data_IF_356890810684
#
_entry.id   IF_356890810684
#
_cell.length_a   1.000
_cell.length_b   1.000
_cell.length_c   1.000
_cell.angle_alpha   90.00
_cell.angle_beta   90.00
_cell.angle_gamma   90.00
#
_symmetry.space_group_name_H-M   'P 1'
#
loop_
_entity.id
_entity.type
_entity.pdbx_description
1 polymer ?
#
# COMPACT_ATOMS: atom_id res chain seq x y z
N UNK A 1 8.68 5.23 13.83
CA UNK A 1 8.29 6.18 12.42
C UNK A 1 7.89 5.57 11.61
N UNK A 2 6.26 5.93 11.32
CA UNK A 2 6.16 5.42 9.78
C UNK A 2 6.06 5.82 8.68
N UNK A 3 6.71 5.06 7.74
CA UNK A 3 7.00 5.53 6.85
C UNK A 3 6.42 5.37 5.51
N UNK A 4 5.86 7.16 5.63
CA UNK A 4 5.25 7.59 4.00
C UNK A 4 5.92 7.62 3.30
N UNK A 5 5.66 6.64 2.13
CA UNK A 5 6.66 6.53 0.91
C UNK A 5 5.54 7.48 -0.36
N UNK A 6 5.90 8.33 -0.96
CA UNK A 6 4.84 9.04 -2.12
C UNK A 6 5.32 8.27 -3.14
N UNK A 7 4.35 7.92 -4.27
CA UNK A 7 4.37 7.76 -5.24
C UNK A 7 3.97 7.93 -6.44
N UNK A 8 4.18 8.50 -7.89
CA UNK A 8 4.04 9.48 -8.15
C UNK A 8 3.24 8.46 -9.83
N UNK A 9 1.92 7.87 -9.77
CA UNK A 9 1.04 7.60 -10.08
C UNK A 9 1.04 8.05 -11.42
N UNK A 10 1.17 7.45 -12.96
CA UNK A 10 0.96 8.15 -14.58
C UNK A 10 -0.59 7.62 -14.76
N UNK A 11 -1.73 8.00 -15.15
CA UNK A 11 -3.10 7.60 -15.19
C UNK A 11 -3.69 8.55 -16.32
N UNK A 12 -4.47 7.89 -17.12
CA UNK A 12 -4.92 8.86 -18.44
C UNK A 12 -5.75 10.30 -18.22
N UNK A 13 -5.62 10.77 -16.94
CA UNK A 13 -6.12 11.54 -16.63
C UNK A 13 -4.96 12.81 -15.84
N UNK A 14 -4.03 12.02 -16.16
CA UNK A 14 -2.22 12.87 -15.48
C UNK A 14 -1.91 11.97 -14.54
N UNK A 15 -0.99 13.09 -13.91
CA UNK A 15 -0.32 12.41 -12.71
C UNK A 15 -0.72 12.54 -11.34
N UNK A 16 -1.05 11.49 -10.76
CA UNK A 16 -1.88 11.63 -9.67
C UNK A 16 -0.29 11.31 -8.73
N UNK A 17 -0.75 12.02 -7.15
CA UNK A 17 0.59 11.79 -5.76
C UNK A 17 -0.37 10.69 -5.07
N UNK A 18 0.26 9.62 -5.26
CA UNK A 18 -0.11 8.14 -3.58
C UNK A 18 0.73 8.50 -2.98
N UNK A 19 0.43 8.56 -1.71
CA UNK A 19 0.92 8.61 -0.60
C UNK A 19 0.67 7.01 0.22
N UNK A 20 1.38 6.24 0.71
CA UNK A 20 1.40 5.13 0.66
C UNK A 20 2.03 4.71 2.37
N UNK A 21 1.61 4.19 2.91
CA UNK A 21 1.93 4.38 4.64
C UNK A 21 2.00 2.88 5.06
N UNK A 22 3.02 2.10 5.62
CA UNK A 22 2.74 1.08 6.00
C UNK A 22 1.67 0.92 7.49
N UNK A 23 0.80 0.13 7.54
CA UNK A 23 -0.39 -0.09 8.54
C UNK A 23 0.62 -1.12 9.46
N UNK A 24 0.28 -0.66 10.61
CA UNK A 24 1.63 -1.44 11.99
C UNK A 24 0.08 -1.56 12.71
N UNK A 25 -0.90 -2.11 12.91
CA UNK A 25 -2.14 -2.53 13.60
C UNK A 25 -1.67 -3.98 14.24
N UNK A 26 -1.63 -3.31 15.57
CA UNK A 26 -1.64 -4.66 16.60
C UNK A 26 -3.37 -5.44 16.51
N UNK A 27 -2.97 -6.69 16.29
CA UNK A 27 -4.00 -7.81 16.39
C UNK A 27 -4.53 -7.87 18.08
N UNK A 28 -6.01 -7.32 18.08
CA UNK A 28 -6.71 -7.70 19.47
C UNK A 28 -6.47 -8.80 20.04
N UNK A 29 -6.03 -8.99 20.87
CA UNK A 29 -5.89 -10.11 22.11
C UNK A 29 -4.50 -10.65 21.47
N UNK A 30 -3.65 -10.46 20.62
CA UNK A 30 -2.45 -10.73 20.71
C UNK A 30 -1.73 -9.88 20.53
N UNK A 31 0.22 -10.30 20.58
CA UNK A 31 1.42 -9.32 20.38
C UNK A 31 2.39 -9.21 18.88
N UNK A 32 0.96 -9.28 17.98
CA UNK A 32 1.48 -9.31 16.81
C UNK A 32 0.58 -8.19 15.95
N UNK A 33 1.57 -7.37 15.16
CA UNK A 33 1.39 -6.41 14.04
C UNK A 33 0.75 -7.45 13.04
N UNK A 34 -0.65 -6.61 12.66
CA UNK A 34 -1.04 -6.91 11.00
C UNK A 34 0.28 -6.54 10.25
N UNK A 35 0.94 -7.58 9.27
CA UNK A 35 1.99 -6.91 8.51
C UNK A 35 1.40 -7.13 7.55
N UNK A 36 1.99 -6.25 6.22
CA UNK A 36 1.45 -6.78 4.96
C UNK A 36 0.62 -5.64 4.75
N UNK A 37 -0.12 -4.77 5.59
CA UNK A 37 -1.09 -3.93 5.38
C UNK A 37 -0.40 -2.21 4.43
N UNK A 38 -0.80 -2.23 3.36
CA UNK A 38 -0.51 -0.36 2.88
C UNK A 38 -1.59 0.14 3.23
N UNK A 39 -2.00 1.43 3.91
CA UNK A 39 -2.95 2.21 3.20
C UNK A 39 -2.42 3.28 1.88
N UNK A 40 -3.46 3.51 1.27
CA UNK A 40 -3.39 4.58 0.36
C UNK A 40 -4.10 5.93 -0.02
N UNK A 41 -3.36 7.04 0.10
CA UNK A 41 -4.23 7.84 -0.22
C UNK A 41 -4.19 8.93 -1.21
N UNK A 42 -4.61 9.90 -1.08
CA UNK A 42 -4.25 11.06 -2.24
C UNK A 42 -4.68 12.31 -1.84
N UNK A 43 -4.06 13.37 -1.14
CA UNK A 43 -4.49 14.44 0.22
C UNK A 43 -5.17 13.91 1.33
N UNK A 44 -6.19 14.32 1.19
CA UNK A 44 -7.00 14.11 2.39
C UNK A 44 -8.02 13.30 1.57
N UNK A 45 -7.79 12.75 0.50
CA UNK A 45 -9.01 11.47 -0.28
C UNK A 45 -7.82 10.00 0.38
N UNK A 46 -8.87 9.20 1.19
CA UNK A 46 -8.60 7.35 1.23
C UNK A 46 -9.11 7.46 -0.14
N UNK A 47 -7.95 6.23 -0.68
CA UNK A 47 -7.63 5.48 -1.60
C UNK A 47 -7.69 3.83 -1.11
N UNK A 48 -8.23 3.48 -0.19
CA UNK A 48 -8.56 2.32 0.10
C UNK A 48 -6.93 1.51 0.82
N UNK A 49 -6.87 0.55 0.76
CA UNK A 49 -5.60 -0.48 1.40
C UNK A 49 -5.24 -1.41 0.27
N UNK A 50 -4.00 -1.51 0.37
CA UNK A 50 -3.56 -2.47 -0.59
C UNK A 50 -3.00 -3.90 0.83
N UNK A 51 -3.25 -5.41 0.49
CA UNK A 51 -3.21 -6.03 1.36
C UNK A 51 -2.11 -7.01 1.06
N UNK A 52 -1.30 -7.56 1.21
CA UNK A 52 -0.61 -8.47 0.95
C UNK A 52 -0.63 -9.92 1.74
N UNK A 53 -0.27 -11.00 1.36
CA UNK A 53 -0.23 -12.07 1.97
C UNK A 53 1.22 -12.05 2.82
N UNK A 54 1.51 -13.29 3.66
CA UNK A 54 2.63 -13.27 4.32
C UNK A 54 3.93 -13.38 3.89
N UNK A 55 3.89 -13.33 2.13
CA UNK A 55 4.94 -13.49 1.42
C UNK A 55 5.41 -12.93 0.03
N UNK A 56 4.10 -11.39 0.65
CA UNK A 56 4.68 -10.10 -0.54
C UNK A 56 4.17 -11.22 -2.06
N UNK A 57 3.42 -12.24 -2.14
CA UNK A 57 3.12 -13.19 -3.80
C UNK A 57 1.90 -12.33 -4.13
N UNK A 58 0.70 -12.59 -3.32
CA UNK A 58 -0.71 -12.36 -3.54
C UNK A 58 -1.02 -10.64 -2.78
N UNK A 59 -1.82 -10.12 -3.43
CA UNK A 59 -2.50 -8.59 -3.01
C UNK A 59 -3.58 -8.75 -3.23
N UNK A 60 -4.54 -8.01 -2.08
CA UNK A 60 -5.93 -7.73 -2.39
C UNK A 60 -5.97 -6.00 -2.33
N UNK A 61 -6.74 -5.24 -3.12
CA UNK A 61 -6.60 -4.51 -2.72
C UNK A 61 -8.23 -3.79 -2.46
N UNK A 62 -8.68 -2.80 -1.42
CA UNK A 62 -9.99 -2.93 -0.74
C UNK A 62 -11.46 -2.13 -1.87
N UNK A 63 -10.39 -1.63 -2.72
CA UNK A 63 -11.43 -1.13 -3.68
C UNK A 63 -12.25 -0.06 -3.04
N UNK A 64 -11.45 0.92 -1.95
CA UNK A 64 -12.40 2.24 -1.93
C UNK A 64 -11.51 3.25 -2.73
N UNK A 65 -12.43 4.49 -2.88
CA UNK A 65 -12.00 5.43 -3.73
C UNK A 65 -12.11 5.40 -5.39
N UNK A 66 -11.52 6.22 -6.12
CA UNK A 66 -11.52 6.12 -7.26
C UNK A 66 -10.18 5.91 -8.13
N UNK A 67 -9.56 4.56 -7.70
CA UNK A 67 -8.29 3.90 -7.88
C UNK A 67 -8.63 2.96 -8.55
N UNK A 68 -8.35 2.53 -9.81
CA UNK A 68 -9.00 0.94 -10.22
C UNK A 68 -7.85 0.34 -10.60
N UNK A 69 -8.24 -1.11 -10.73
CA UNK A 69 -7.37 -2.32 -10.03
C UNK A 69 -6.02 -2.56 -11.05
N UNK A 70 -5.88 -1.47 -12.15
CA UNK A 70 -4.48 -1.52 -13.07
C UNK A 70 -3.49 -0.66 -12.27
N UNK A 71 -3.95 0.22 -11.88
CA UNK A 71 -3.87 1.64 -10.52
C UNK A 71 -2.94 0.58 -9.45
N UNK A 72 -3.93 0.55 -8.92
CA UNK A 72 -3.93 -0.84 -7.85
C UNK A 72 -2.36 -1.39 -7.98
N UNK A 73 -2.11 -2.22 -8.78
CA UNK A 73 -1.59 -3.13 -9.61
C UNK A 73 -0.25 -2.55 -9.66
N UNK A 74 -0.11 -1.64 -9.89
CA UNK A 74 0.98 -0.32 -10.44
C UNK A 74 1.62 0.08 -9.12
N UNK A 75 0.94 0.12 -8.21
CA UNK A 75 1.23 0.61 -6.42
C UNK A 75 1.43 -0.61 -6.02
N UNK A 76 0.93 -1.57 -5.95
CA UNK A 76 1.51 -2.97 -5.60
C UNK A 76 2.95 -3.65 -5.63
N UNK A 77 3.04 -3.21 -7.07
CA UNK A 77 4.10 -3.66 -7.50
C UNK A 77 5.34 -2.71 -7.11
N UNK A 78 5.01 -1.21 -6.26
CA UNK A 78 5.89 -0.13 -6.12
C UNK A 78 6.33 -0.90 -4.66
N UNK A 79 5.44 -0.95 -3.96
CA UNK A 79 5.08 -1.68 -2.33
C UNK A 79 6.18 -2.55 -1.92
N UNK A 80 5.84 -3.92 -3.11
CA UNK A 80 6.85 -5.60 -3.18
C UNK A 80 8.41 -4.73 -3.25
N UNK A 81 8.87 -3.74 -4.44
CA UNK A 81 10.57 -3.32 -5.01
C UNK A 81 10.92 -2.52 -3.87
N UNK A 82 10.14 -1.72 -3.22
CA UNK A 82 10.44 -1.05 -1.94
C UNK A 82 10.45 -1.86 -0.36
N UNK A 83 9.58 -2.52 -0.03
CA UNK A 83 9.50 -2.80 1.32
C UNK A 83 10.32 -4.32 1.17
N UNK A 84 9.99 -5.21 0.43
CA UNK A 84 11.46 -6.44 -0.09
C UNK A 84 12.58 -6.12 0.31
N UNK A 85 12.96 -4.93 -0.66
CA UNK A 85 14.70 -4.25 -0.07
C UNK A 85 15.04 -4.07 1.01
N UNK A 86 13.92 -4.38 1.93
CA UNK A 86 14.13 -3.97 3.87
C UNK A 86 14.34 -5.23 4.63
N UNK A 87 13.94 -6.30 3.82
CA UNK A 87 13.81 -7.35 4.81
C UNK A 87 15.20 -8.30 4.32
N UNK A 88 15.84 -8.34 3.61
CA UNK A 88 17.59 -8.51 2.91
C UNK A 88 18.25 -8.09 4.03
N UNK A 89 18.23 -7.04 4.78
CA UNK A 89 19.70 -6.63 5.03
C UNK A 89 20.17 -7.55 6.38
#
# INVERSE_FOLDING_TARGET
MEKLVVFDLDTEDGMRQISIEAVHQLIPGTHVYATGVFRLSEGETDLGDIVFDDNLKEWEYTCMGNLNHHEAKKIARFIKHNFSTEVAG
#
